data_IF_192802034262
#
_entry.id   IF_192802034262
#
_cell.length_a   1.000
_cell.length_b   1.000
_cell.length_c   1.000
_cell.angle_alpha   90.00
_cell.angle_beta   90.00
_cell.angle_gamma   90.00
#
_symmetry.space_group_name_H-M   'P 1'
#
loop_
_entity.id
_entity.type
_entity.pdbx_description
1 polymer ?
#
# COMPACT_ATOMS: atom_id res chain seq x y z
N UNK A 1 -52.26 -37.32 -18.14
CA UNK A 1 -51.07 -37.69 -17.79
C UNK A 1 -50.10 -37.00 -18.48
N UNK A 2 -49.77 -36.62 -20.16
CA UNK A 2 -49.33 -35.51 -20.62
C UNK A 2 -48.77 -34.49 -20.11
N UNK A 3 -49.90 -33.80 -19.64
CA UNK A 3 -49.83 -31.93 -18.91
C UNK A 3 -49.17 -31.99 -17.79
N UNK A 4 -49.32 -33.22 -17.03
CA UNK A 4 -48.26 -33.17 -15.58
C UNK A 4 -46.49 -32.84 -16.07
N UNK A 5 -46.60 -33.71 -16.94
CA UNK A 5 -44.98 -33.44 -16.93
C UNK A 5 -44.35 -32.60 -17.60
N UNK A 6 -45.37 -31.78 -18.38
CA UNK A 6 -44.80 -30.43 -18.71
C UNK A 6 -44.42 -29.59 -17.73
N UNK A 7 -44.77 -29.55 -16.48
CA UNK A 7 -45.33 -28.52 -15.69
C UNK A 7 -44.24 -28.74 -14.77
N UNK A 8 -43.60 -30.03 -14.15
CA UNK A 8 -42.54 -30.46 -13.83
C UNK A 8 -41.29 -29.89 -14.34
N UNK A 9 -40.83 -30.50 -15.92
CA UNK A 9 -40.09 -29.66 -16.53
C UNK A 9 -39.68 -27.99 -16.61
N UNK A 10 -40.50 -27.72 -16.66
CA UNK A 10 -41.11 -25.89 -16.83
C UNK A 10 -40.45 -25.41 -15.37
N UNK A 11 -40.68 -26.39 -14.32
CA UNK A 11 -40.44 -25.90 -13.06
C UNK A 11 -39.07 -26.10 -12.57
N UNK A 12 -38.21 -27.38 -12.99
CA UNK A 12 -36.89 -27.60 -13.01
C UNK A 12 -35.83 -26.75 -13.77
N UNK A 13 -36.36 -26.18 -14.77
CA UNK A 13 -35.57 -25.18 -15.60
C UNK A 13 -35.43 -24.03 -15.37
N UNK A 14 -36.73 -23.36 -14.59
CA UNK A 14 -36.88 -22.14 -13.89
C UNK A 14 -35.80 -21.94 -12.48
N UNK A 15 -35.62 -23.27 -11.21
CA UNK A 15 -34.92 -23.32 -10.64
C UNK A 15 -33.83 -23.66 -11.24
N UNK A 16 -33.03 -24.09 -12.11
CA UNK A 16 -31.82 -23.96 -12.50
C UNK A 16 -31.52 -22.67 -13.47
N UNK A 17 -32.10 -22.01 -13.95
CA UNK A 17 -32.02 -20.36 -14.10
C UNK A 17 -32.05 -20.12 -13.06
N UNK A 18 -32.42 -19.95 -12.06
CA UNK A 18 -32.25 -19.08 -10.60
C UNK A 18 -31.17 -19.76 -9.80
N UNK A 19 -30.69 -20.48 -10.15
CA UNK A 19 -29.82 -21.16 -8.78
C UNK A 19 -28.34 -21.03 -9.87
N UNK A 20 -28.39 -20.99 -11.66
CA UNK A 20 -27.32 -20.07 -12.31
C UNK A 20 -27.41 -18.59 -11.79
N UNK A 21 -28.08 -17.96 -11.74
CA UNK A 21 -28.13 -16.50 -11.50
C UNK A 21 -28.22 -15.94 -10.10
N UNK A 22 -27.72 -16.95 -9.50
CA UNK A 22 -27.23 -16.89 -8.40
C UNK A 22 -25.85 -16.69 -8.11
N UNK A 23 -25.33 -17.93 -8.74
CA UNK A 23 -23.78 -18.40 -8.74
C UNK A 23 -22.87 -17.08 -9.82
N UNK A 24 -23.53 -16.16 -10.38
CA UNK A 24 -22.80 -15.08 -11.20
C UNK A 24 -22.65 -13.74 -10.90
N UNK A 25 -22.89 -13.78 -9.43
CA UNK A 25 -22.24 -12.26 -9.14
C UNK A 25 -21.75 -12.16 -7.30
N UNK A 26 -20.84 -13.37 -7.46
CA UNK A 26 -19.52 -13.41 -6.61
C UNK A 26 -18.50 -12.84 -7.38
N UNK A 27 -18.32 -11.38 -7.06
CA UNK A 27 -16.70 -10.70 -7.42
C UNK A 27 -16.20 -11.90 -6.35
N UNK A 28 -15.61 -11.97 -7.70
CA UNK A 28 -14.29 -12.85 -6.88
C UNK A 28 -12.77 -11.92 -6.82
N UNK A 29 -13.58 -10.83 -5.68
CA UNK A 29 -11.85 -10.06 -4.62
C UNK A 29 -10.99 -11.71 -4.31
N UNK A 30 -10.21 -11.48 -4.68
CA UNK A 30 -8.83 -12.21 -3.62
C UNK A 30 -9.07 -11.83 -2.00
N UNK A 31 -9.25 -12.72 -1.32
CA UNK A 31 -9.93 -12.03 0.13
C UNK A 31 -8.46 -12.27 0.84
N UNK A 32 -7.96 -10.37 0.57
CA UNK A 32 -6.99 -10.04 1.57
C UNK A 32 -6.80 -10.98 3.01
N UNK A 33 -5.74 -11.81 3.15
CA UNK A 33 -5.80 -12.49 4.18
C UNK A 33 -5.38 -11.62 5.89
N UNK A 34 -5.25 -10.69 5.19
CA UNK A 34 -5.42 -9.11 6.39
C UNK A 34 -6.20 -8.20 6.55
N UNK A 35 -6.45 -7.57 7.51
CA UNK A 35 -6.98 -5.95 8.09
C UNK A 35 -5.65 -5.42 7.63
N UNK A 36 -6.22 -4.27 7.02
CA UNK A 36 -5.42 -2.85 7.45
C UNK A 36 -4.76 -2.73 9.11
N UNK A 37 -5.65 -2.95 9.95
CA UNK A 37 -5.53 -2.64 11.02
C UNK A 37 -4.33 -3.62 11.72
N UNK A 38 -4.31 -4.59 10.73
CA UNK A 38 -2.97 -5.64 11.22
C UNK A 38 -1.27 -5.07 10.85
N UNK A 39 -1.48 -3.81 10.24
CA UNK A 39 -0.70 -3.55 9.29
C UNK A 39 0.72 -2.48 10.68
N UNK A 40 1.50 -2.75 11.28
CA UNK A 40 2.54 -1.75 12.12
C UNK A 40 2.37 -0.03 11.07
N UNK A 41 1.85 1.14 12.11
CA UNK A 41 2.06 1.86 11.78
C UNK A 41 3.52 2.14 10.53
N UNK A 42 3.33 2.90 9.46
CA UNK A 42 4.79 3.56 8.88
C UNK A 42 5.98 3.77 9.69
N UNK A 43 7.25 3.70 9.67
CA UNK A 43 8.27 3.54 10.44
C UNK A 43 9.46 3.96 9.52
N UNK A 44 10.22 3.75 9.32
CA UNK A 44 11.24 3.89 8.86
C UNK A 44 11.83 2.97 7.33
N UNK A 45 10.89 1.46 7.76
CA UNK A 45 11.02 0.88 6.53
C UNK A 45 10.27 1.07 5.25
N UNK A 46 10.39 1.19 4.16
CA UNK A 46 9.32 1.54 3.04
C UNK A 46 8.37 -0.11 2.90
N UNK A 47 8.65 -1.08 3.42
CA UNK A 47 7.89 -2.31 3.46
C UNK A 47 7.62 -2.99 5.10
N UNK A 48 6.51 -3.97 4.84
CA UNK A 48 6.75 -4.87 5.66
C UNK A 48 5.87 -6.50 5.59
N UNK A 49 6.64 -7.27 5.80
CA UNK A 49 6.77 -9.21 5.46
C UNK A 49 5.08 -9.18 6.08
N UNK A 50 4.57 -10.17 5.39
CA UNK A 50 2.96 -10.47 5.65
C UNK A 50 3.20 -11.75 5.44
N UNK A 51 2.00 -12.58 5.85
CA UNK A 51 2.20 -14.24 6.02
C UNK A 51 3.51 -15.05 6.20
N UNK A 52 4.49 -14.47 6.80
CA UNK A 52 5.94 -15.20 7.08
C UNK A 52 6.53 -15.27 5.28
N UNK A 53 6.30 -14.15 4.84
CA UNK A 53 6.97 -14.28 3.06
C UNK A 53 6.19 -15.01 1.96
N UNK A 54 4.84 -15.70 2.40
CA UNK A 54 4.32 -16.74 1.54
C UNK A 54 3.48 -15.68 0.77
N UNK A 55 2.95 -16.15 -0.24
CA UNK A 55 2.40 -15.76 -1.43
C UNK A 55 0.77 -16.49 -1.35
N UNK A 56 -0.49 -15.66 -1.33
CA UNK A 56 -1.66 -16.51 -0.97
C UNK A 56 -2.21 -16.58 -2.28
N UNK A 57 -1.20 -17.81 -3.30
CA UNK A 57 -1.41 -18.35 -4.57
C UNK A 57 -2.28 -19.53 -4.67
N UNK A 58 -3.43 -20.30 -5.08
CA UNK A 58 -4.00 -21.04 -5.76
C UNK A 58 -2.97 -21.85 -6.32
N UNK A 59 -3.27 -23.40 -6.13
CA UNK A 59 -2.54 -24.23 -7.08
C UNK A 59 -2.72 -24.13 -8.68
N UNK A 60 -4.47 -23.26 -9.04
CA UNK A 60 -4.96 -23.19 -10.32
C UNK A 60 -4.02 -21.90 -10.91
N UNK A 61 -3.48 -20.98 -10.05
CA UNK A 61 -3.21 -20.09 -10.17
C UNK A 61 -1.73 -20.27 -10.39
N UNK A 62 -1.24 -20.94 -9.88
CA UNK A 62 0.54 -21.38 -10.12
C UNK A 62 0.43 -22.10 -12.10
N UNK A 63 0.10 -21.51 -13.00
CA UNK A 63 0.27 -22.17 -14.27
C UNK A 63 1.13 -21.19 -15.03
N UNK A 64 2.29 -21.78 -15.57
CA UNK A 64 3.63 -20.68 -16.39
C UNK A 64 2.47 -20.89 -17.85
N UNK A 65 1.52 -20.29 -17.79
CA UNK A 65 0.62 -19.39 -18.86
C UNK A 65 1.02 -18.04 -18.98
N UNK A 66 1.16 -16.86 -19.84
CA UNK A 66 1.24 -16.30 -19.50
C UNK A 66 0.10 -15.43 -19.92
N UNK A 67 -0.65 -14.39 -18.73
CA UNK A 67 -1.71 -13.77 -19.26
C UNK A 67 -1.05 -12.30 -17.76
N UNK A 68 -1.81 -11.54 -18.21
CA UNK A 68 -2.41 -9.91 -17.44
C UNK A 68 -3.58 -10.19 -17.25
N UNK A 69 -4.17 -9.34 -16.01
CA UNK A 69 -5.52 -8.60 -15.43
C UNK A 69 -5.71 -8.02 -14.89
N UNK A 70 -5.96 -7.33 -15.33
CA UNK A 70 -6.08 -5.46 -14.16
C UNK A 70 -8.25 -5.37 -13.99
N UNK A 71 -8.10 -5.30 -12.45
CA UNK A 71 -9.80 -4.80 -12.54
C UNK A 71 -10.23 -3.66 -13.06
N UNK A 72 -11.79 -3.81 -12.83
CA UNK A 72 -12.30 -2.77 -13.92
C UNK A 72 -12.38 -1.40 -12.43
N UNK A 73 -12.14 -0.28 -13.02
CA UNK A 73 -11.70 0.49 -11.29
C UNK A 73 -13.38 0.81 -10.86
N UNK A 74 -13.31 0.88 -9.77
CA UNK A 74 -14.31 0.81 -8.60
C UNK A 74 -15.62 2.39 -9.07
N UNK A 75 -16.23 2.71 -7.97
CA UNK A 75 -17.67 3.52 -8.22
C UNK A 75 -16.79 5.08 -7.89
N UNK A 76 -15.74 4.77 -7.13
CA UNK A 76 -15.34 5.77 -6.36
C UNK A 76 -13.76 6.01 -7.72
N UNK A 77 -13.31 4.98 -8.65
CA UNK A 77 -12.77 5.62 -10.00
C UNK A 77 -11.24 5.08 -9.22
N UNK A 78 -11.33 3.80 -8.12
CA UNK A 78 -10.01 3.91 -7.63
C UNK A 78 -9.71 2.21 -8.27
N UNK A 79 -8.54 2.13 -8.65
CA UNK A 79 -7.89 0.73 -8.93
C UNK A 79 -8.03 -0.54 -8.14
N UNK A 80 -8.77 -1.68 -8.61
CA UNK A 80 -8.74 -3.30 -7.79
C UNK A 80 -7.52 -3.43 -7.71
N UNK A 81 -7.13 -4.67 -7.37
CA UNK A 81 -5.76 -5.96 -7.99
C UNK A 81 -5.24 -6.20 -9.23
N UNK A 82 -4.37 -5.81 -9.34
CA UNK A 82 -3.73 -6.51 -10.98
C UNK A 82 -3.27 -7.74 -10.58
N UNK A 83 -3.26 -8.42 -11.56
CA UNK A 83 -2.61 -9.98 -11.84
C UNK A 83 -1.93 -10.25 -12.72
N UNK A 84 -0.68 -11.12 -13.09
CA UNK A 84 -0.12 -11.58 -14.10
C UNK A 84 1.22 -12.50 -14.03
N UNK A 85 0.76 -13.24 -15.33
CA UNK A 85 2.03 -14.41 -14.99
C UNK A 85 2.96 -13.89 -15.97
N UNK A 86 4.01 -13.74 -15.33
CA UNK A 86 4.87 -12.53 -16.30
C UNK A 86 5.98 -13.51 -16.48
N UNK A 87 6.19 -13.26 -18.04
CA UNK A 87 7.22 -14.30 -18.88
C UNK A 87 7.89 -13.20 -19.50
N UNK A 88 9.36 -13.44 -20.40
CA UNK A 88 9.91 -12.53 -20.90
C UNK A 88 8.77 -12.45 -22.28
N UNK A 89 7.66 -13.05 -22.88
CA UNK A 89 6.86 -12.36 -23.48
C UNK A 89 6.36 -11.28 -23.60
N UNK A 90 6.08 -11.33 -22.13
CA UNK A 90 5.63 -9.86 -21.42
C UNK A 90 6.50 -8.62 -21.70
N UNK A 91 7.32 -8.86 -21.18
CA UNK A 91 8.32 -7.88 -21.27
C UNK A 91 8.01 -6.61 -22.22
N UNK A 92 8.58 -5.28 -22.06
CA UNK A 92 8.72 -3.89 -22.83
C UNK A 92 9.36 -4.43 -24.50
N UNK A 93 9.68 -4.73 -25.18
CA UNK A 93 10.26 -3.91 -26.77
C UNK A 93 10.25 -2.75 -26.96
N UNK A 94 9.08 -2.17 -26.54
CA UNK A 94 8.85 -0.70 -26.89
C UNK A 94 9.89 0.07 -25.60
N UNK A 95 9.69 1.62 -26.17
CA UNK A 95 10.61 2.74 -24.96
C UNK A 95 8.77 3.06 -24.26
N UNK A 96 8.83 3.34 -23.62
CA UNK A 96 8.22 3.91 -22.41
C UNK A 96 7.54 5.51 -22.79
N UNK A 97 6.05 5.23 -23.62
CA UNK A 97 5.20 6.43 -23.49
C UNK A 97 4.73 7.46 -22.36
N UNK A 98 4.82 8.52 -22.38
CA UNK A 98 4.18 9.62 -21.37
C UNK A 98 2.94 9.50 -21.03
N UNK A 99 2.82 9.02 -19.92
CA UNK A 99 1.69 9.09 -19.01
C UNK A 99 0.74 9.82 -18.67
N UNK A 100 1.64 11.15 -18.74
CA UNK A 100 0.74 12.73 -18.08
C UNK A 100 -0.90 12.66 -18.22
N UNK A 101 -1.49 12.64 -19.21
CA UNK A 101 -2.46 12.72 -19.25
C UNK A 101 -3.65 11.57 -18.28
N UNK A 102 -3.26 10.66 -17.73
CA UNK A 102 -3.54 9.86 -16.52
C UNK A 102 -3.83 10.58 -15.20
N UNK A 103 -5.08 10.53 -14.35
CA UNK A 103 -5.17 11.00 -13.31
C UNK A 103 -5.50 9.82 -12.07
N UNK A 104 -4.94 9.38 -12.00
CA UNK A 104 -5.59 8.63 -10.91
C UNK A 104 -6.19 8.65 -9.59
N UNK A 105 -7.52 7.85 -9.33
CA UNK A 105 -7.78 8.65 -7.79
C UNK A 105 -6.95 9.55 -6.81
N UNK A 106 -7.41 10.43 -6.00
CA UNK A 106 -6.51 11.27 -5.46
C UNK A 106 -5.50 11.99 -6.00
N UNK A 107 -5.56 12.18 -7.22
CA UNK A 107 -4.33 13.10 -8.01
C UNK A 107 -4.88 14.02 -7.63
N UNK A 108 -3.71 15.06 -6.59
CA UNK A 108 -3.07 16.10 -6.21
C UNK A 108 -1.98 16.34 -5.76
N UNK A 109 -0.89 16.60 -7.05
CA UNK A 109 0.14 16.37 -6.79
C UNK A 109 1.11 18.09 -6.73
N UNK A 110 1.77 18.01 -5.56
CA UNK A 110 2.33 18.98 -4.78
C UNK A 110 3.89 18.46 -4.65
N UNK A 111 4.94 19.86 -5.11
CA UNK A 111 6.02 19.36 -4.39
C UNK A 111 6.74 20.26 -3.23
N UNK A 112 7.84 19.64 -2.96
CA UNK A 112 8.37 19.82 -1.62
C UNK A 112 9.98 19.09 -1.95
N UNK A 113 11.09 20.01 -1.09
CA UNK A 113 12.26 19.75 -1.21
C UNK A 113 12.87 18.80 -0.48
N UNK A 114 11.87 17.54 0.41
CA UNK A 114 12.46 16.68 0.95
C UNK A 114 12.02 15.64 0.18
N UNK A 115 11.77 15.45 -1.35
CA UNK A 115 11.00 14.73 -2.28
C UNK A 115 12.24 14.81 -3.13
N UNK A 116 12.81 13.07 -3.13
CA UNK A 116 13.93 13.11 -4.20
C UNK A 116 12.51 13.55 -5.71
N UNK A 117 13.61 14.45 -6.75
CA UNK A 117 12.60 14.91 -7.83
C UNK A 117 11.64 15.71 -7.28
N UNK A 118 11.10 16.20 -6.09
CA UNK A 118 10.61 17.44 -5.64
C UNK A 118 8.80 16.46 -5.60
N UNK A 119 8.44 16.09 -6.72
CA UNK A 119 7.16 15.91 -6.90
C UNK A 119 6.60 14.27 -5.99
N UNK A 120 5.83 15.00 -5.28
CA UNK A 120 5.16 14.17 -4.08
C UNK A 120 4.98 13.04 -4.92
N UNK A 121 3.91 13.04 -5.75
CA UNK A 121 3.32 11.77 -6.70
C UNK A 121 3.58 11.48 -7.46
N UNK A 122 3.56 9.87 -7.86
CA UNK A 122 3.74 9.54 -9.08
C UNK A 122 2.56 9.10 -9.81
N UNK A 123 2.43 8.39 -10.90
CA UNK A 123 1.58 7.45 -11.50
C UNK A 123 2.18 6.06 -11.49
N UNK A 124 2.13 5.73 -10.33
CA UNK A 124 2.43 4.22 -9.81
C UNK A 124 1.95 3.52 -10.53
N UNK A 125 2.51 2.81 -11.10
CA UNK A 125 2.11 1.18 -12.10
C UNK A 125 1.78 0.65 -10.83
N UNK A 126 1.20 -0.36 -10.81
CA UNK A 126 0.88 -1.73 -9.86
C UNK A 126 1.43 -2.81 -10.42
N UNK A 127 1.57 -2.99 -11.48
CA UNK A 127 2.47 -4.17 -12.11
C UNK A 127 3.58 -3.08 -13.04
N UNK A 128 4.47 -2.81 -12.74
CA UNK A 128 5.72 -2.08 -13.20
C UNK A 128 5.88 -2.17 -15.16
N UNK A 129 6.25 -1.14 -15.78
CA UNK A 129 6.00 -1.18 -17.04
C UNK A 129 7.17 -1.98 -17.65
N UNK A 130 8.25 -1.88 -16.89
CA UNK A 130 9.37 -3.35 -17.30
C UNK A 130 8.99 -4.65 -17.21
N UNK A 131 8.34 -4.77 -16.37
CA UNK A 131 7.52 -6.53 -16.11
C UNK A 131 6.73 -6.84 -17.62
N UNK A 132 5.67 -5.96 -18.03
CA UNK A 132 4.45 -6.14 -18.75
C UNK A 132 4.44 -5.61 -19.97
N UNK A 133 4.95 -4.28 -19.89
CA UNK A 133 5.20 -2.82 -21.15
C UNK A 133 3.64 -2.14 -21.42
N UNK A 134 2.84 -2.47 -20.34
CA UNK A 134 1.95 -2.23 -20.29
C UNK A 134 1.66 -0.24 -19.68
N UNK A 135 1.65 0.53 -20.47
CA UNK A 135 1.63 2.04 -19.80
C UNK A 135 1.14 3.02 -20.04
N UNK A 136 0.06 2.89 -20.02
CA UNK A 136 -1.26 3.78 -19.93
C UNK A 136 -2.97 3.35 -19.55
N UNK A 137 -2.95 1.89 -19.18
CA UNK A 137 -3.97 1.82 -18.52
C UNK A 137 -4.44 2.34 -17.28
N UNK A 138 -5.46 2.88 -17.31
CA UNK A 138 -5.74 3.55 -16.17
C UNK A 138 -6.24 2.57 -15.11
N UNK A 139 -6.45 1.69 -15.62
CA UNK A 139 -6.43 0.23 -14.34
C UNK A 139 -5.14 -0.04 -13.66
N UNK A 140 -4.65 0.42 -14.07
CA UNK A 140 -2.59 -0.11 -13.48
C UNK A 140 -2.00 1.20 -12.77
N UNK A 141 -2.68 2.24 -12.55
CA UNK A 141 -2.24 3.12 -11.66
C UNK A 141 -2.70 3.69 -10.93
N UNK A 142 -1.94 3.65 -9.94
CA UNK A 142 -2.69 4.57 -8.53
C UNK A 142 -1.77 5.95 -8.61
N UNK A 143 -2.00 6.97 -7.66
CA UNK A 143 -1.53 8.11 -7.12
C UNK A 143 -0.63 7.73 -5.58
N UNK A 144 0.24 7.11 -6.03
CA UNK A 144 1.81 6.61 -5.86
C UNK A 144 2.84 7.87 -5.18
N UNK A 145 3.38 7.73 -3.84
CA UNK A 145 4.34 8.84 -3.50
C UNK A 145 5.32 8.22 -3.94
N UNK A 146 6.24 9.21 -4.44
CA UNK A 146 8.11 9.32 -4.77
C UNK A 146 8.47 7.90 -4.07
N UNK A 147 7.97 7.76 -2.57
CA UNK A 147 8.85 6.61 -1.72
C UNK A 147 8.64 5.66 -2.01
N UNK A 148 7.58 5.42 -1.83
CA UNK A 148 6.40 4.31 -2.24
C UNK A 148 7.30 3.71 -3.28
N UNK A 149 7.01 4.11 -4.71
CA UNK A 149 7.19 3.93 -6.56
C UNK A 149 8.95 3.36 -6.12
N UNK A 150 9.73 4.43 -5.35
CA UNK A 150 11.45 4.02 -5.69
C UNK A 150 11.82 3.34 -4.79
N UNK A 151 11.89 3.70 -3.87
CA UNK A 151 12.40 3.03 -2.30
C UNK A 151 11.38 1.63 -1.92
N UNK A 152 10.25 1.44 -2.39
CA UNK A 152 8.96 0.39 -2.01
C UNK A 152 9.06 -0.85 -3.15
N UNK A 153 8.31 -0.34 -4.36
CA UNK A 153 7.95 -1.03 -5.32
C UNK A 153 9.00 -1.39 -6.05
N UNK A 154 10.17 -0.40 -6.59
CA UNK A 154 11.27 -0.70 -8.05
C UNK A 154 11.57 -1.72 -7.25
N UNK A 155 12.23 -2.03 -5.58
CA UNK A 155 13.46 -2.81 -5.62
C UNK A 155 12.47 -4.40 -5.84
N UNK A 156 11.54 -4.74 -5.56
CA UNK A 156 10.88 -6.26 -5.81
C UNK A 156 10.58 -6.52 -7.18
N UNK A 157 10.11 -5.08 -8.10
CA UNK A 157 9.71 -5.14 -9.46
C UNK A 157 11.31 -5.22 -10.29
N UNK A 158 12.83 -4.57 -10.24
CA UNK A 158 13.72 -5.32 -10.87
C UNK A 158 14.04 -6.69 -10.26
N UNK A 159 14.11 -7.17 -8.81
CA UNK A 159 14.06 -8.79 -8.36
C UNK A 159 13.49 -9.93 -9.58
N UNK A 160 11.97 -9.37 -9.84
CA UNK A 160 11.54 -10.27 -10.97
C UNK A 160 11.56 -10.20 -12.36
N UNK A 161 12.51 -8.77 -13.01
CA UNK A 161 12.66 -8.94 -14.04
C UNK A 161 14.01 -9.47 -14.33
N UNK A 162 14.95 -8.95 -13.51
CA UNK A 162 16.24 -9.82 -13.37
C UNK A 162 16.18 -11.27 -13.54
N UNK A 163 15.17 -11.79 -12.80
CA UNK A 163 15.14 -13.40 -12.56
C UNK A 163 14.71 -13.86 -14.06
N UNK A 164 13.27 -13.26 -14.46
CA UNK A 164 13.15 -13.79 -15.40
C UNK A 164 14.13 -13.59 -16.73
N UNK A 165 14.91 -12.62 -16.93
CA UNK A 165 15.99 -12.30 -17.81
C UNK A 165 17.00 -13.57 -17.87
N UNK A 166 17.16 -14.21 -16.66
CA UNK A 166 18.19 -14.97 -16.45
C UNK A 166 17.77 -16.59 -16.83
N UNK A 167 16.85 -16.69 -16.41
CA UNK A 167 16.27 -17.82 -16.39
C UNK A 167 15.21 -18.13 -17.46
N UNK A 168 14.57 -17.49 -18.05
CA UNK A 168 13.39 -17.56 -18.82
C UNK A 168 11.86 -18.46 -18.38
N UNK A 169 12.02 -18.56 -16.61
CA UNK A 169 10.83 -18.90 -16.03
C UNK A 169 9.62 -17.56 -15.86
N UNK A 170 8.40 -18.21 -15.22
CA UNK A 170 7.33 -17.43 -15.55
C UNK A 170 7.24 -16.84 -13.92
N UNK A 171 7.15 -15.44 -13.78
CA UNK A 171 6.73 -15.30 -11.93
C UNK A 171 5.03 -15.09 -11.98
N UNK A 172 4.32 -15.33 -11.16
CA UNK A 172 2.83 -14.81 -10.76
C UNK A 172 3.58 -13.84 -10.03
N UNK A 173 2.24 -12.76 -9.98
CA UNK A 173 2.50 -11.43 -9.36
C UNK A 173 1.72 -10.65 -9.36
N UNK A 174 0.94 -10.29 -8.13
CA UNK A 174 -0.25 -9.79 -7.67
C UNK A 174 0.22 -8.56 -6.82
N UNK A 175 -0.37 -7.37 -7.60
CA UNK A 175 -0.25 -6.34 -6.47
C UNK A 175 -1.97 -5.86 -6.32
N UNK A 176 -2.52 -6.03 -5.17
CA UNK A 176 -3.66 -5.28 -4.23
C UNK A 176 -3.54 -3.83 -3.68
N UNK A 177 -4.21 -3.10 -4.36
CA UNK A 177 -3.96 -1.87 -3.76
C UNK A 177 -5.06 -1.48 -2.30
N UNK A 178 -4.79 -1.14 -1.34
CA UNK A 178 -5.72 -1.30 -0.11
C UNK A 178 -6.01 0.52 0.54
N UNK A 179 -7.19 0.45 0.29
CA UNK A 179 -8.04 1.68 0.41
C UNK A 179 -8.62 1.35 2.14
N UNK A 180 -8.85 2.70 2.68
CA UNK A 180 -9.36 2.84 4.13
C UNK A 180 -10.37 3.50 4.11
N UNK A 181 -11.84 2.79 3.83
CA UNK A 181 -13.43 3.57 3.57
C UNK A 181 -13.28 4.12 2.15
N UNK A 182 -13.53 5.45 1.98
CA UNK A 182 -13.90 5.95 0.97
C UNK A 182 -12.60 6.82 0.80
N UNK A 183 -11.26 6.13 1.33
CA UNK A 183 -10.18 7.15 0.71
C UNK A 183 -10.19 7.01 -0.69
N UNK A 184 -9.75 8.37 -1.46
CA UNK A 184 -9.38 8.10 -3.03
C UNK A 184 -7.63 7.26 -2.86
N UNK A 185 -6.92 8.22 -2.41
CA UNK A 185 -5.54 7.36 -2.39
C UNK A 185 -5.10 6.15 -1.47
N UNK A 186 -4.75 4.80 -1.62
CA UNK A 186 -4.50 3.80 -1.50
C UNK A 186 -3.25 4.06 -0.36
N UNK A 187 -3.69 3.70 0.84
CA UNK A 187 -2.74 3.28 2.47
C UNK A 187 -1.49 2.70 1.94
N UNK A 188 -1.21 1.99 0.93
CA UNK A 188 -0.35 1.10 0.11
C UNK A 188 -0.83 0.12 -0.53
N UNK A 189 -0.04 -0.86 -0.94
CA UNK A 189 0.14 -2.22 -1.53
C UNK A 189 0.60 -3.02 -0.86
N UNK A 190 -0.78 -4.17 -1.17
CA UNK A 190 0.02 -5.74 -0.80
C UNK A 190 0.44 -6.29 -2.16
N UNK A 191 1.79 -6.82 -2.28
CA UNK A 191 2.79 -7.17 -3.09
C UNK A 191 3.18 -8.87 -2.94
N UNK A 192 2.93 -9.23 -4.21
CA UNK A 192 2.74 -11.41 -4.02
C UNK A 192 3.59 -11.12 -5.22
N UNK A 193 4.56 -12.11 -5.70
CA UNK A 193 5.03 -12.92 -6.70
C UNK A 193 5.70 -14.28 -6.03
N UNK A 194 5.65 -15.21 -6.82
CA UNK A 194 6.03 -16.84 -6.45
C UNK A 194 6.45 -17.21 -8.01
N UNK A 195 7.82 -17.42 -8.35
CA UNK A 195 8.43 -18.59 -8.98
C UNK A 195 7.09 -20.00 -9.78
N UNK A 196 7.42 -20.07 -10.94
CA UNK A 196 6.20 -20.83 -11.08
C UNK A 196 7.25 -22.31 -11.31
N UNK A 197 8.11 -22.32 -12.52
CA UNK A 197 8.14 -23.91 -12.83
C UNK A 197 9.62 -24.41 -11.55
N UNK A 198 10.15 -23.09 -10.64
CA UNK A 198 10.74 -23.80 -9.31
C UNK A 198 10.17 -23.55 -8.44
N UNK A 199 8.79 -23.71 -8.34
CA UNK A 199 7.76 -23.25 -7.25
C UNK A 199 8.32 -22.75 -5.82
N UNK A 200 8.95 -21.33 -6.42
CA UNK A 200 9.23 -19.71 -5.89
C UNK A 200 10.45 -20.01 -5.30
N UNK A 201 11.41 -21.15 -5.32
CA UNK A 201 13.05 -20.92 -5.10
C UNK A 201 13.67 -20.26 -5.27
N UNK A 202 13.37 -19.42 -6.71
CA UNK A 202 13.94 -18.33 -6.95
C UNK A 202 13.12 -16.76 -6.69
N UNK A 203 12.06 -16.67 -6.55
CA UNK A 203 11.18 -15.59 -6.53
C UNK A 203 9.84 -15.90 -5.44
N UNK A 204 9.81 -15.43 -4.11
CA UNK A 204 8.46 -15.79 -3.47
C UNK A 204 8.88 -14.71 -2.45
N UNK A 205 7.62 -13.86 -2.26
CA UNK A 205 7.64 -13.25 -1.45
C UNK A 205 5.78 -12.25 -1.57
N UNK A 206 5.57 -12.09 -0.39
CA UNK A 206 4.44 -11.61 0.53
C UNK A 206 4.55 -10.16 1.26
N UNK A 207 4.43 -8.89 1.03
CA UNK A 207 4.49 -7.86 1.69
C UNK A 207 3.48 -6.51 1.22
N UNK A 208 3.82 -5.69 2.94
CA UNK A 208 2.58 -4.55 2.29
C UNK A 208 3.37 -3.25 1.99
N UNK A 209 3.26 -3.03 1.33
CA UNK A 209 4.32 -1.23 0.78
C UNK A 209 3.55 -0.20 0.83
N UNK A 210 4.34 0.56 1.88
CA UNK A 210 3.56 1.51 2.24
C UNK A 210 3.42 2.60 1.47
N UNK A 211 2.17 3.12 0.94
CA UNK A 211 2.10 4.54 0.25
C UNK A 211 2.26 6.16 0.98
N UNK A 212 3.55 6.06 1.66
CA UNK A 212 4.26 7.26 2.45
C UNK A 212 5.34 8.00 2.20
N UNK A 213 5.22 9.15 2.75
CA UNK A 213 6.59 9.80 2.06
C UNK A 213 6.91 10.53 3.26
N UNK A 214 8.44 10.20 3.43
CA UNK A 214 8.99 10.85 4.90
C UNK A 214 9.07 12.37 5.14
N UNK A 215 8.67 12.97 6.09
CA UNK A 215 8.59 14.71 6.05
C UNK A 215 7.00 14.98 5.48
N UNK A 216 6.39 14.25 4.76
CA UNK A 216 5.25 14.61 4.26
C UNK A 216 4.13 13.90 5.25
N UNK A 217 3.20 14.82 5.22
CA UNK A 217 1.60 14.27 5.72
C UNK A 217 0.59 14.03 4.44
N UNK A 218 -0.27 13.21 4.35
CA UNK A 218 -0.97 12.57 3.24
C UNK A 218 -2.97 12.51 3.73
N UNK A 219 -3.19 13.22 3.25
CA UNK A 219 -4.27 13.11 3.55
C UNK A 219 -5.18 12.48 2.27
N UNK A 220 -5.17 10.83 2.86
CA UNK A 220 -5.74 9.94 1.86
C UNK A 220 -7.02 10.18 1.26
N UNK A 221 -8.03 10.67 1.65
CA UNK A 221 -9.43 10.88 1.65
C UNK A 221 -9.62 11.80 0.16
N UNK A 222 -8.23 12.33 -0.36
CA UNK A 222 -8.05 13.09 -1.24
C UNK A 222 -6.65 13.87 -2.04
N UNK A 223 -5.76 13.06 -1.57
CA UNK A 223 -4.60 13.13 -1.68
C UNK A 223 -3.99 14.58 -1.52
N UNK A 224 -4.53 15.37 -0.73
CA UNK A 224 -3.89 16.71 -0.44
C UNK A 224 -2.72 16.43 0.50
N UNK A 225 -2.16 17.70 1.04
CA UNK A 225 -0.24 16.65 1.54
C UNK A 225 0.43 18.28 2.34
N UNK A 226 0.61 18.32 2.83
CA UNK A 226 1.52 18.78 3.84
C UNK A 226 2.90 18.80 4.43
N UNK A 227 3.59 19.36 4.68
CA UNK A 227 4.93 18.78 4.99
C UNK A 227 5.27 18.42 7.27
N UNK A 228 5.41 18.14 7.34
CA UNK A 228 5.34 17.84 8.66
C UNK A 228 5.53 18.70 9.65
N UNK A 229 6.46 19.72 9.07
CA UNK A 229 6.90 20.97 10.17
C UNK A 229 6.26 21.91 9.43
N UNK A 230 5.15 21.83 8.99
CA UNK A 230 4.09 23.06 8.52
C UNK A 230 2.76 22.96 9.63
N UNK A 231 2.59 22.50 10.37
CA UNK A 231 1.66 22.50 11.74
C UNK A 231 1.80 24.21 12.28
N UNK A 232 3.03 24.75 12.67
CA UNK A 232 3.35 25.26 12.97
C UNK A 232 2.13 27.45 12.29
N UNK A 233 1.73 26.98 11.62
CA UNK A 233 0.86 28.17 11.54
C UNK A 233 -1.14 28.01 10.75
N UNK A 234 -1.67 27.32 11.75
CA UNK A 234 -3.11 27.47 11.18
C UNK A 234 -4.05 27.26 12.98
N UNK A 235 -3.78 28.70 13.40
CA UNK A 235 -4.51 29.03 14.29
C UNK A 235 -6.14 29.33 14.00
N UNK A 236 -7.04 28.52 13.53
CA UNK A 236 -8.70 28.67 14.19
C UNK A 236 -9.18 27.56 13.43
N UNK A 237 -9.72 26.26 13.95
CA UNK A 237 -11.14 25.40 13.87
C UNK A 237 -10.61 24.05 14.62
N UNK A 238 -10.74 24.15 15.99
CA UNK A 238 -11.38 23.36 16.44
C UNK A 238 -10.90 21.82 16.23
N UNK A 239 -9.47 21.08 16.69
CA UNK A 239 -9.42 19.54 17.18
C UNK A 239 -8.78 19.42 18.09
N UNK A 240 -8.88 19.01 19.12
CA UNK A 240 -7.94 18.65 20.18
C UNK A 240 -6.42 18.47 20.11
N UNK A 241 -5.89 19.27 20.65
CA UNK A 241 -4.65 18.97 20.90
C UNK A 241 -4.60 17.72 21.70
N UNK A 242 -3.93 16.29 21.09
CA UNK A 242 -4.18 15.61 21.79
C UNK A 242 -2.71 15.70 23.00
N UNK A 243 -3.14 15.79 24.45
CA UNK A 243 -2.13 16.25 25.32
C UNK A 243 -1.13 14.97 25.37
N UNK A 244 -0.13 15.39 24.42
CA UNK A 244 1.26 13.98 24.54
C UNK A 244 1.71 13.90 26.08
N UNK A 245 1.98 12.78 26.64
CA UNK A 245 2.66 12.69 27.99
C UNK A 245 4.53 12.25 27.74
N UNK A 246 4.64 13.16 28.15
CA UNK A 246 6.35 13.04 28.39
C UNK A 246 6.94 13.16 29.70
N UNK A 247 8.17 12.31 29.74
CA UNK A 247 8.99 12.24 30.87
C UNK A 247 10.44 13.48 30.90
N UNK A 248 10.63 14.35 31.55
CA UNK A 248 11.79 15.25 31.22
C UNK A 248 12.86 14.89 32.67
N UNK A 249 14.13 15.02 31.89
CA UNK A 249 14.76 15.03 32.86
C UNK A 249 15.79 16.24 33.04
N UNK A 250 14.63 17.04 33.67
CA UNK A 250 15.63 17.95 34.18
C UNK A 250 16.54 19.00 34.18
N UNK A 251 18.12 17.61 34.38
CA UNK A 251 19.20 18.15 34.84
C UNK A 251 19.88 18.01 33.35
N UNK A 252 19.37 17.28 32.51
CA UNK A 252 20.11 17.05 31.31
C UNK A 252 19.72 17.69 30.10
N UNK A 253 18.45 18.38 30.63
CA UNK A 253 16.91 18.90 29.86
C UNK A 253 16.78 18.08 28.21
N UNK A 254 16.64 16.89 28.81
CA UNK A 254 16.36 16.33 27.53
C UNK A 254 14.81 15.70 27.90
N UNK A 255 13.95 15.14 27.22
CA UNK A 255 12.42 14.79 26.97
C UNK A 255 12.37 12.95 26.57
N UNK A 256 11.79 12.24 26.99
CA UNK A 256 11.49 10.95 26.26
C UNK A 256 9.86 11.01 26.07
N UNK A 257 9.71 9.78 25.26
CA UNK A 257 8.06 9.32 25.34
C UNK A 257 7.43 8.77 26.92
N UNK A 258 6.26 8.81 26.66
CA UNK A 258 5.68 8.43 28.54
C UNK A 258 5.89 6.49 28.99
N UNK A 259 6.59 6.16 27.76
CA UNK A 259 6.82 4.45 27.22
C UNK A 259 8.39 4.12 27.65
N UNK A 260 9.58 5.41 27.62
CA UNK A 260 10.68 4.73 27.25
C UNK A 260 11.15 4.72 28.32
N UNK A 261 11.54 3.15 28.37
CA UNK A 261 12.75 2.43 29.60
C UNK A 261 13.56 3.92 30.30
N UNK A 262 14.12 4.31 29.57
CA UNK A 262 15.25 5.09 29.61
C UNK A 262 14.85 6.11 30.96
N UNK A 263 13.43 6.60 30.20
CA UNK A 263 12.50 7.88 30.89
C UNK A 263 12.03 7.27 32.14
N UNK A 264 11.95 6.45 32.66
CA UNK A 264 11.23 5.84 33.87
C UNK A 264 12.81 5.40 34.96
N UNK A 265 13.54 5.15 34.34
CA UNK A 265 14.79 5.02 35.10
C UNK A 265 16.02 6.20 35.16
N UNK A 266 15.20 7.46 35.25
CA UNK A 266 15.66 8.49 35.98
C UNK A 266 14.92 8.75 37.14
N UNK A 267 16.60 9.22 38.34
CA UNK A 267 15.74 9.16 39.62
C UNK A 267 14.84 10.15 39.88
N UNK A 268 14.01 10.27 40.88
CA UNK A 268 12.95 11.05 41.03
C UNK A 268 13.04 12.67 41.19
N UNK A 269 14.33 12.75 41.94
CA UNK A 269 14.84 14.49 41.95
C UNK A 269 15.03 14.96 40.87
N UNK A 270 15.10 14.45 39.45
CA UNK A 270 15.23 14.82 38.19
C UNK A 270 14.49 14.51 37.45
N UNK A 271 13.45 14.15 37.06
CA UNK A 271 11.99 13.53 37.04
C UNK A 271 10.86 14.68 36.50
N UNK A 272 10.47 15.17 35.89
CA UNK A 272 9.44 15.89 35.75
C UNK A 272 8.01 15.13 34.78
N UNK A 273 7.33 15.30 34.83
CA UNK A 273 6.03 14.41 33.91
C UNK A 273 5.38 15.74 33.54
N UNK A 274 5.40 15.72 31.96
CA UNK A 274 4.85 17.41 31.64
C UNK A 274 3.56 16.54 30.76
N UNK A 275 2.66 17.15 30.46
CA UNK A 275 1.34 16.94 29.32
C UNK A 275 1.33 17.47 28.60
N UNK A 276 1.42 17.95 27.49
CA UNK A 276 1.17 18.80 26.50
C UNK A 276 2.00 18.89 25.04
N UNK A 277 2.19 20.31 24.40
CA UNK A 277 2.82 20.04 22.95
C UNK A 277 4.31 19.91 23.22
N UNK A 278 4.96 18.98 22.68
CA UNK A 278 6.12 19.06 22.64
C UNK A 278 7.25 20.10 22.09
N UNK A 279 6.68 21.31 21.09
CA UNK A 279 7.62 22.17 20.36
C UNK A 279 7.13 22.80 21.58
N UNK A 280 6.77 23.04 22.61
CA UNK A 280 6.80 23.74 23.73
C UNK A 280 7.71 23.51 24.54
N UNK A 281 8.17 22.21 24.88
CA UNK A 281 9.67 21.59 25.28
C UNK A 281 10.52 22.15 24.59
N UNK A 282 10.58 21.86 23.38
CA UNK A 282 12.00 22.59 22.53
C UNK A 282 12.24 23.60 22.63
N UNK A 283 10.93 24.66 23.04
CA UNK A 283 11.10 26.12 23.11
C UNK A 283 11.71 26.95 24.43
N UNK A 284 11.30 25.56 25.74
CA UNK A 284 11.69 26.24 26.99
C UNK A 284 13.32 25.12 27.13
N UNK A 285 13.91 24.66 25.93
CA UNK A 285 15.29 24.22 26.30
C UNK A 285 15.59 23.16 26.24
N UNK A 286 14.11 21.97 26.00
CA UNK A 286 14.76 20.77 26.03
C UNK A 286 15.02 20.02 24.75
N UNK A 287 16.04 19.21 24.69
CA UNK A 287 16.35 18.18 23.79
C UNK A 287 15.57 17.02 23.34
N UNK A 288 15.13 16.41 22.69
CA UNK A 288 14.83 15.09 22.33
C UNK A 288 15.38 13.90 22.63
N UNK A 289 15.12 12.74 23.31
CA UNK A 289 16.52 12.23 23.95
C UNK A 289 16.38 10.75 22.73
N UNK A 290 17.41 10.94 22.36
CA UNK A 290 17.74 9.90 21.40
C UNK A 290 17.17 8.44 21.35
N UNK A 291 17.26 7.83 22.60
CA UNK A 291 16.50 6.47 22.70
C UNK A 291 14.92 5.98 22.60
N UNK A 292 14.36 7.29 22.40
CA UNK A 292 12.75 6.84 22.11
C UNK A 292 12.61 7.77 21.11
N UNK A 293 13.46 8.87 20.77
CA UNK A 293 13.00 10.16 19.54
C UNK A 293 11.41 10.84 19.87
N UNK A 294 11.25 10.89 21.14
CA UNK A 294 9.77 11.66 21.21
C UNK A 294 9.23 12.89 21.12
#
# INVERSE_FOLDING_TARGET
>A
MKQRKWIYTSIIFVLAILVAGFFLNETDQPVTSFSLEDIPPFSENAFVVLNNNQPDFTEEDLKAEVYEFYSELDELGRCGYTMACIGKELMPTEDRESISHIKPSGWNQAQYDCVDGKNLYNRCHLIGFQLTGENDNEKNLITGTRYMNVEGMLPFENMVADYIKETNNHVLYRVTPIYKGNDLVASGVQLEAKSVEDDGEGICFHVFIYNNQPGVIINYANGSSRLVDSVVDATQGDTAVENQRYILNIKSKKFHTATCTQGESISDSNREEYTGDRQKLIDDGYDPAGCCNP
#
